data_IF_065222824219
#
_entry.id   IF_065222824219
#
_cell.length_a   1.000
_cell.length_b   1.000
_cell.length_c   1.000
_cell.angle_alpha   90.00
_cell.angle_beta   90.00
_cell.angle_gamma   90.00
#
_symmetry.space_group_name_H-M   'P 1'
#
loop_
_entity.id
_entity.type
_entity.pdbx_description
1 polymer ?
#
# COMPACT_ATOMS: atom_id res chain seq x y z
N UNK A 1 15.90 16.83 4.66
CA UNK A 1 14.71 15.85 4.06
C UNK A 1 15.83 14.49 4.49
N UNK A 2 15.37 13.62 5.08
CA UNK A 2 15.56 12.14 5.37
C UNK A 2 15.01 11.37 4.15
N UNK A 3 15.98 10.82 3.71
CA UNK A 3 15.44 9.87 2.44
C UNK A 3 16.47 8.09 2.84
N UNK A 4 15.56 7.57 3.01
CA UNK A 4 15.86 6.22 3.35
C UNK A 4 15.28 5.23 1.68
N UNK A 5 16.37 4.75 1.14
CA UNK A 5 16.04 3.29 -0.10
C UNK A 5 16.18 2.15 0.34
N UNK A 6 15.41 1.28 0.35
CA UNK A 6 15.49 -0.38 0.14
C UNK A 6 15.43 -0.66 -0.60
N UNK A 7 15.99 -2.21 -1.16
CA UNK A 7 15.63 -2.49 -2.62
C UNK A 7 15.88 -4.71 -2.33
N UNK A 8 14.51 -5.33 -3.06
CA UNK A 8 15.39 -6.63 -2.57
C UNK A 8 14.43 -7.17 -4.19
N UNK A 9 15.25 -8.69 -4.80
CA UNK A 9 14.87 -8.94 -5.37
C UNK A 9 13.66 -10.47 -5.41
N UNK A 10 12.63 -9.96 -6.12
CA UNK A 10 11.60 -11.41 -5.92
C UNK A 10 11.64 -12.11 -7.23
N UNK A 11 11.84 -13.27 -6.79
CA UNK A 11 12.38 -14.22 -7.94
C UNK A 11 10.91 -14.55 -8.78
N UNK A 12 10.16 -13.64 -9.42
CA UNK A 12 8.48 -13.93 -10.13
C UNK A 12 8.34 -12.95 -11.02
N UNK A 13 7.62 -12.92 -12.15
CA UNK A 13 7.07 -11.66 -12.90
C UNK A 13 6.63 -10.71 -12.63
N UNK A 14 6.99 -9.65 -12.68
CA UNK A 14 6.66 -8.20 -12.34
C UNK A 14 4.92 -8.25 -12.50
N UNK A 15 4.24 -8.61 -13.00
CA UNK A 15 2.87 -8.25 -13.21
C UNK A 15 2.22 -9.50 -11.95
N UNK A 16 2.82 -10.51 -11.30
CA UNK A 16 2.26 -11.40 -10.23
C UNK A 16 2.69 -10.69 -9.14
N UNK A 17 4.06 -10.37 -9.08
CA UNK A 17 4.04 -8.94 -7.76
C UNK A 17 3.24 -7.96 -7.82
N UNK A 18 3.13 -7.31 -8.96
CA UNK A 18 2.39 -6.06 -8.99
C UNK A 18 1.03 -5.96 -8.33
N UNK A 19 0.35 -7.35 -8.86
CA UNK A 19 -1.23 -7.66 -8.70
C UNK A 19 -1.07 -7.67 -7.12
N UNK A 20 -0.19 -7.81 -6.19
CA UNK A 20 -0.07 -7.85 -4.57
C UNK A 20 0.03 -6.24 -4.41
N UNK A 21 0.74 -5.96 -4.85
CA UNK A 21 1.24 -4.08 -4.39
C UNK A 21 0.00 -3.25 -4.69
N UNK A 22 -0.47 -3.45 -6.37
CA UNK A 22 -1.36 -2.13 -6.53
C UNK A 22 -2.75 -2.69 -5.82
N UNK A 23 -2.84 -3.42 -5.36
CA UNK A 23 -4.29 -3.52 -4.08
C UNK A 23 -3.83 -3.05 -2.91
N UNK A 24 -3.82 -1.72 -2.80
CA UNK A 24 -3.62 -0.44 -1.53
C UNK A 24 -4.70 -1.08 -0.65
N UNK A 25 -5.55 -1.72 -0.69
CA UNK A 25 -6.24 -2.67 0.51
C UNK A 25 -5.80 -3.63 0.82
N UNK A 26 -5.08 -4.19 -0.07
CA UNK A 26 -4.81 -5.93 0.24
C UNK A 26 -3.69 -6.33 1.60
N UNK A 27 -2.49 -5.06 1.73
CA UNK A 27 -1.80 -5.13 2.58
C UNK A 27 -2.05 -6.50 3.47
N UNK A 28 -2.96 -6.66 4.21
CA UNK A 28 -3.04 -7.69 5.31
C UNK A 28 -2.83 -9.19 4.74
N UNK A 29 -2.79 -9.30 3.32
CA UNK A 29 -2.85 -10.66 2.85
C UNK A 29 -1.71 -11.15 2.82
N UNK A 30 -0.74 -9.98 2.65
CA UNK A 30 1.19 -10.18 2.19
C UNK A 30 1.96 -9.27 3.15
N UNK A 31 1.68 -8.40 3.96
CA UNK A 31 2.20 -7.73 4.93
C UNK A 31 2.29 -8.18 6.16
N UNK A 32 3.23 -8.87 6.73
CA UNK A 32 3.52 -9.75 7.89
C UNK A 32 2.92 -9.02 9.04
N UNK A 33 3.24 -7.61 8.92
CA UNK A 33 3.11 -6.69 10.24
C UNK A 33 1.70 -5.93 10.17
N UNK A 34 1.11 -6.68 9.25
CA UNK A 34 -0.53 -5.58 9.30
C UNK A 34 -1.53 -6.35 9.81
N UNK A 35 -2.31 -6.33 10.40
CA UNK A 35 -3.36 -7.30 11.07
C UNK A 35 -4.51 -6.64 10.39
N UNK A 36 -5.09 -5.61 9.99
CA UNK A 36 -6.19 -5.43 9.09
C UNK A 36 -6.12 -3.74 8.63
N UNK A 37 -7.06 -3.83 6.91
CA UNK A 37 -6.79 -2.55 6.30
C UNK A 37 -8.44 -2.31 5.57
N UNK A 38 -8.56 -1.24 6.00
CA UNK A 38 -10.00 -0.81 5.42
C UNK A 38 -9.81 0.52 4.35
N UNK A 39 -10.57 0.11 3.45
CA UNK A 39 -10.80 2.03 2.34
C UNK A 39 -11.81 2.51 3.33
N UNK A 40 -11.65 4.11 3.77
CA UNK A 40 -12.33 4.92 3.82
C UNK A 40 -13.50 5.53 2.94
N UNK A 41 -14.23 6.25 3.10
CA UNK A 41 -15.55 6.94 2.57
C UNK A 41 -15.85 6.21 0.93
N UNK A 42 -15.98 5.25 1.32
CA UNK A 42 -16.78 3.86 0.25
C UNK A 42 -16.07 3.80 -1.18
N UNK A 43 -14.56 4.51 -0.77
CA UNK A 43 -13.58 4.95 -2.52
C UNK A 43 -13.03 3.72 -2.75
N UNK A 44 -13.09 3.25 -4.13
CA UNK A 44 -11.91 2.13 -4.64
C UNK A 44 -10.71 2.35 -4.43
N UNK A 45 -10.26 1.27 -3.81
CA UNK A 45 -9.06 1.47 -3.42
C UNK A 45 -7.74 1.54 -4.16
N UNK A 46 -8.21 1.38 -5.53
CA UNK A 46 -7.16 1.88 -6.53
C UNK A 46 -7.61 3.85 -7.23
N UNK A 47 -8.24 3.96 -6.61
CA UNK A 47 -8.43 5.47 -6.82
C UNK A 47 -7.18 6.35 -6.14
N UNK A 48 -6.46 7.47 -6.69
CA UNK A 48 -5.53 8.24 -6.81
C UNK A 48 -6.45 9.49 -5.54
N UNK A 49 -6.32 9.51 -4.06
CA UNK A 49 -6.86 10.15 -3.19
C UNK A 49 -7.41 9.27 -2.21
N UNK A 50 -7.77 7.92 -2.42
CA UNK A 50 -7.91 7.30 -1.95
C UNK A 50 -6.92 6.83 -0.44
N UNK A 51 -7.67 6.76 0.83
CA UNK A 51 -7.86 6.84 2.11
C UNK A 51 -7.49 5.66 2.48
N UNK A 52 -6.73 4.96 3.19
CA UNK A 52 -7.18 3.83 3.84
C UNK A 52 -6.72 3.98 5.20
N UNK A 53 -7.36 2.77 6.37
CA UNK A 53 -6.65 3.16 8.01
C UNK A 53 -6.44 1.32 7.83
N UNK A 54 -5.29 1.27 8.06
CA UNK A 54 -4.92 -0.05 8.90
C UNK A 54 -4.51 0.11 10.31
N UNK A 55 -4.60 -1.25 10.49
CA UNK A 55 -3.55 -1.72 12.01
C UNK A 55 -2.68 -2.16 12.45
N UNK A 56 -1.64 -2.19 12.84
CA UNK A 56 -0.44 -3.03 12.67
C UNK A 56 -0.41 -4.20 13.84
N UNK A 57 0.30 -5.49 14.04
CA UNK A 57 -0.36 -6.34 15.03
C UNK A 57 0.42 -5.98 16.31
N UNK A 58 1.40 -4.32 16.53
CA UNK A 58 2.00 -4.30 17.59
C UNK A 58 1.05 -3.10 17.97
N UNK A 59 0.17 -3.04 17.55
CA UNK A 59 -1.47 -2.15 17.85
C UNK A 59 -0.91 -0.51 17.30
N UNK A 60 -0.11 -0.35 16.38
CA UNK A 60 0.02 0.93 15.76
C UNK A 60 -1.39 1.14 14.75
N UNK A 61 -1.95 2.30 14.69
CA UNK A 61 -3.07 2.58 13.49
C UNK A 61 -2.41 3.78 12.83
N UNK A 62 -2.44 3.16 11.15
CA UNK A 62 -1.94 3.98 10.41
C UNK A 62 -2.92 4.79 9.61
N UNK A 63 -2.91 6.10 8.98
CA UNK A 63 -4.09 6.44 8.00
C UNK A 63 -2.78 6.71 6.80
N UNK A 64 -3.34 6.16 5.59
CA UNK A 64 -2.42 6.72 4.01
C UNK A 64 -3.15 6.94 3.17
N UNK A 65 -2.76 7.92 2.22
CA UNK A 65 -3.26 8.52 1.28
C UNK A 65 -3.03 8.27 -0.21
N UNK A 66 -3.53 7.42 -1.29
CA UNK A 66 -2.93 7.58 -2.71
C UNK A 66 -2.75 8.61 -2.97
N UNK A 67 -1.32 8.86 -3.29
CA UNK A 67 -0.50 9.97 -4.22
C UNK A 67 -0.34 9.53 -5.73
N UNK A 68 -0.48 8.33 -6.08
CA UNK A 68 0.10 7.73 -7.72
C UNK A 68 -0.31 6.19 -7.63
N UNK A 69 -0.89 5.59 -8.34
CA UNK A 69 -1.07 4.63 -9.05
C UNK A 69 -0.92 4.20 -10.47
N UNK A 70 0.38 3.53 -10.74
CA UNK A 70 0.59 3.58 -12.25
C UNK A 70 0.61 1.93 -12.49
N UNK A 71 -0.17 1.42 -13.46
CA UNK A 71 -0.14 0.16 -13.79
C UNK A 71 1.14 -0.18 -14.71
N UNK A 72 1.47 1.22 -15.26
CA UNK A 72 2.45 0.88 -16.93
C UNK A 72 4.08 1.35 -15.98
N UNK A 73 3.98 2.11 -14.89
CA UNK A 73 5.50 1.77 -14.51
C UNK A 73 5.99 1.44 -12.93
N UNK A 74 4.34 0.69 -12.97
CA UNK A 74 4.41 -0.08 -11.65
C UNK A 74 4.60 0.62 -10.65
N UNK A 75 4.05 1.57 -10.43
CA UNK A 75 4.73 2.65 -9.40
C UNK A 75 3.05 2.48 -8.85
N UNK A 76 3.23 2.52 -7.03
CA UNK A 76 2.68 3.05 -6.16
C UNK A 76 3.56 4.08 -5.20
N UNK A 77 2.87 5.10 -4.98
CA UNK A 77 3.26 6.22 -3.91
C UNK A 77 2.17 6.95 -3.15
N UNK A 78 2.62 6.92 -1.70
CA UNK A 78 1.46 7.40 -0.87
C UNK A 78 2.11 8.14 0.13
N UNK A 79 1.19 9.00 1.03
CA UNK A 79 1.78 9.76 2.09
C UNK A 79 0.73 9.04 3.21
N UNK A 80 1.21 8.94 4.70
CA UNK A 80 1.45 9.29 5.64
C UNK A 80 0.47 10.30 6.23
N UNK A 81 -0.82 9.92 6.72
CA UNK A 81 -1.24 10.92 7.15
C UNK A 81 -1.60 11.54 8.37
N UNK A 82 -1.39 10.22 9.48
CA UNK A 82 -1.29 10.35 10.91
C UNK A 82 -1.90 8.53 11.11
#
# INVERSE_FOLDING_TARGET
MIRVYTSSVIDAAADDVWQQVRDFNGLPSWHPGIAESRIEAGIQSDRIGCVRIFRTRDGGVIREQILTLSDFEYECTYSILV
#
